data_IF_769715563578
#
_entry.id   IF_769715563578
#
_cell.length_a   1.000
_cell.length_b   1.000
_cell.length_c   1.000
_cell.angle_alpha   90.00
_cell.angle_beta   90.00
_cell.angle_gamma   90.00
#
_symmetry.space_group_name_H-M   'P 1'
#
loop_
_entity.id
_entity.type
_entity.pdbx_description
1 polymer ?
#
# COMPACT_ATOMS: atom_id res chain seq x y z
N UNK A 1 8.99 -45.90 45.85
CA UNK A 1 7.97 -44.97 46.10
C UNK A 1 8.80 -43.56 45.34
N UNK A 2 9.86 -43.13 45.99
CA UNK A 2 10.74 -42.00 45.72
C UNK A 2 10.64 -41.21 44.00
N UNK A 3 10.74 -42.19 43.75
CA UNK A 3 11.27 -41.55 41.91
C UNK A 3 10.20 -41.31 41.63
N UNK A 4 8.45 -41.73 41.29
CA UNK A 4 7.31 -41.83 40.96
C UNK A 4 6.90 -40.36 41.28
N UNK A 5 7.15 -39.55 42.46
CA UNK A 5 6.80 -38.29 42.70
C UNK A 5 7.52 -37.56 42.06
N UNK A 6 9.09 -37.73 41.85
CA UNK A 6 9.61 -36.64 41.79
C UNK A 6 9.48 -36.14 39.74
N UNK A 7 9.22 -37.64 39.11
CA UNK A 7 8.74 -37.44 37.82
C UNK A 7 7.50 -36.64 37.50
N UNK A 8 6.44 -37.07 38.42
CA UNK A 8 5.16 -35.54 38.38
C UNK A 8 5.24 -34.76 38.79
N UNK A 9 6.63 -33.97 39.53
CA UNK A 9 6.32 -32.55 39.87
C UNK A 9 7.60 -32.22 39.01
N UNK A 10 8.00 -32.58 38.28
CA UNK A 10 8.77 -32.33 37.23
C UNK A 10 7.75 -31.71 35.65
N UNK A 11 6.95 -32.92 35.90
CA UNK A 11 5.74 -32.44 34.59
C UNK A 11 4.98 -31.28 35.26
N UNK A 12 4.89 -31.07 36.40
CA UNK A 12 3.68 -30.32 36.23
C UNK A 12 4.33 -29.16 36.25
N UNK A 13 5.37 -29.22 36.70
CA UNK A 13 5.89 -27.83 36.65
C UNK A 13 6.60 -27.56 35.26
N UNK A 14 6.97 -28.19 33.99
CA UNK A 14 6.49 -27.83 32.54
C UNK A 14 5.16 -27.53 32.10
N UNK A 15 4.13 -28.02 32.49
CA UNK A 15 3.02 -27.54 32.25
C UNK A 15 2.17 -26.65 32.89
N UNK A 16 2.97 -25.64 34.32
CA UNK A 16 2.80 -24.38 34.03
C UNK A 16 3.74 -23.02 33.53
N UNK A 17 4.58 -23.65 33.33
CA UNK A 17 5.16 -22.65 32.41
C UNK A 17 4.73 -22.17 30.50
N UNK A 18 3.82 -23.62 30.52
CA UNK A 18 2.70 -23.58 29.24
C UNK A 18 2.30 -22.57 28.94
N UNK A 19 1.46 -21.95 30.52
CA UNK A 19 -0.19 -21.47 30.75
C UNK A 19 -0.17 -19.80 30.82
N UNK A 20 1.85 -19.48 30.55
CA UNK A 20 1.94 -18.02 31.17
C UNK A 20 2.45 -17.74 29.71
N UNK A 21 2.30 -18.38 28.33
CA UNK A 21 2.69 -17.47 27.09
C UNK A 21 1.22 -16.46 26.76
N UNK A 22 0.09 -16.40 27.69
CA UNK A 22 -0.90 -15.99 26.71
C UNK A 22 -1.33 -14.49 26.91
N UNK A 23 -0.27 -13.71 27.87
CA UNK A 23 -0.66 -12.34 27.85
C UNK A 23 0.32 -11.30 27.70
N UNK A 24 1.50 -11.70 26.60
CA UNK A 24 1.63 -10.85 25.61
C UNK A 24 1.08 -9.52 25.67
N UNK A 25 1.75 -8.38 26.01
CA UNK A 25 0.81 -7.21 25.70
C UNK A 25 0.82 -7.01 24.05
N UNK A 26 -0.39 -7.61 23.53
CA UNK A 26 -0.67 -6.79 22.11
C UNK A 26 -0.09 -5.43 21.98
N UNK A 27 1.11 -5.43 20.92
CA UNK A 27 1.32 -3.68 20.46
C UNK A 27 0.45 -3.34 20.33
N UNK A 28 0.05 -1.88 21.00
CA UNK A 28 -1.19 -0.65 20.36
C UNK A 28 -0.87 -0.33 18.86
N UNK A 29 -2.19 -0.60 18.29
CA UNK A 29 -2.12 -0.06 16.42
C UNK A 29 -2.00 1.29 16.45
N UNK A 30 -0.86 1.65 15.43
CA UNK A 30 -0.48 3.05 15.08
C UNK A 30 -1.82 3.70 14.71
N UNK A 31 -1.55 4.99 14.75
CA UNK A 31 -2.58 5.41 13.84
C UNK A 31 -1.65 5.90 12.42
N UNK A 32 -2.47 6.56 11.44
CA UNK A 32 -1.49 6.77 10.39
C UNK A 32 -0.67 7.53 10.29
N UNK A 33 -0.97 8.41 10.95
CA UNK A 33 0.43 9.77 11.45
C UNK A 33 1.56 9.41 12.03
N UNK A 34 1.75 8.14 12.72
CA UNK A 34 2.90 7.59 13.16
C UNK A 34 3.21 6.41 12.10
N UNK A 35 2.48 6.04 11.48
CA UNK A 35 2.93 5.07 10.68
C UNK A 35 3.82 5.95 9.27
N UNK A 36 3.39 6.87 9.27
CA UNK A 36 3.97 7.89 7.79
C UNK A 36 4.96 8.82 9.05
N UNK A 37 4.91 8.98 9.91
CA UNK A 37 6.49 9.62 10.24
C UNK A 37 7.82 8.52 10.88
N UNK A 38 7.24 6.88 10.62
CA UNK A 38 8.07 6.21 11.23
C UNK A 38 8.58 6.10 9.64
N UNK A 39 8.31 6.15 8.72
CA UNK A 39 8.54 5.53 7.51
C UNK A 39 9.82 5.71 7.22
N UNK A 40 10.45 4.66 6.28
CA UNK A 40 11.97 4.77 6.40
C UNK A 40 12.25 4.76 4.43
N UNK A 41 12.80 5.32 3.92
CA UNK A 41 13.13 5.39 2.45
C UNK A 41 12.95 3.79 1.86
N UNK A 42 13.27 3.12 2.40
CA UNK A 42 13.10 1.32 2.02
C UNK A 42 11.54 0.98 1.74
N UNK A 43 11.14 1.82 2.76
CA UNK A 43 9.30 1.11 2.67
C UNK A 43 8.46 1.51 1.40
N UNK A 44 9.07 2.45 0.64
CA UNK A 44 8.76 3.13 -0.79
C UNK A 44 9.64 2.71 -1.89
N UNK A 45 9.14 2.58 -2.90
CA UNK A 45 9.33 2.18 -3.97
C UNK A 45 9.56 3.31 -4.76
N UNK A 46 10.56 3.21 -6.26
CA UNK A 46 10.64 4.53 -6.51
C UNK A 46 9.27 4.04 -7.89
N UNK A 47 8.80 5.20 -8.74
CA UNK A 47 8.38 5.27 -9.75
C UNK A 47 9.21 4.61 -10.88
N UNK A 48 8.50 3.81 -11.59
CA UNK A 48 8.66 3.74 -12.90
C UNK A 48 8.38 4.82 -14.15
N UNK A 49 9.63 5.23 -14.79
CA UNK A 49 9.43 6.39 -15.75
C UNK A 49 8.63 5.85 -16.93
N UNK A 50 8.57 4.81 -17.21
CA UNK A 50 7.79 4.38 -18.35
C UNK A 50 6.14 4.24 -18.29
N UNK A 51 6.04 4.27 -16.57
CA UNK A 51 4.95 3.90 -16.40
C UNK A 51 3.97 5.14 -15.12
N UNK A 52 4.84 6.49 -15.71
CA UNK A 52 4.57 7.46 -14.83
C UNK A 52 4.30 8.15 -15.83
N UNK A 53 2.99 9.32 -15.31
CA UNK A 53 2.58 10.13 -16.48
C UNK A 53 2.57 11.43 -15.75
N UNK A 54 2.79 12.60 -16.53
CA UNK A 54 2.83 13.94 -15.86
C UNK A 54 1.11 14.56 -16.70
N UNK A 55 0.67 15.14 -15.87
CA UNK A 55 -0.35 15.54 -16.19
C UNK A 55 -0.43 17.34 -16.27
N UNK A 56 -0.45 18.02 -16.78
CA UNK A 56 0.07 19.46 -16.43
C UNK A 56 -1.31 20.21 -16.69
N UNK A 57 -1.70 20.96 -15.48
CA UNK A 57 -2.96 21.99 -15.81
C UNK A 57 -2.57 23.30 -15.33
N UNK A 58 -3.16 24.16 -15.42
CA UNK A 58 -2.89 25.94 -14.98
C UNK A 58 -3.22 25.76 -12.98
N UNK A 59 -3.44 24.62 -12.68
CA UNK A 59 -3.65 24.82 -11.41
C UNK A 59 -2.47 24.12 -10.58
N UNK A 60 -1.85 23.11 -10.93
CA UNK A 60 -0.96 22.31 -10.94
C UNK A 60 -0.19 21.00 -11.61
N UNK A 61 0.71 20.55 -11.69
CA UNK A 61 0.82 18.65 -11.84
C UNK A 61 -0.36 17.78 -11.07
N UNK A 62 -0.65 17.22 -11.87
CA UNK A 62 -1.10 15.74 -11.41
C UNK A 62 -0.15 14.57 -12.06
N UNK A 63 -0.03 13.69 -10.84
CA UNK A 63 1.04 12.81 -11.61
C UNK A 63 0.62 11.14 -11.12
N UNK A 64 0.30 10.84 -12.56
CA UNK A 64 -0.49 9.34 -12.64
C UNK A 64 0.45 8.16 -12.71
N UNK A 65 0.27 7.07 -12.27
CA UNK A 65 1.31 5.86 -12.69
C UNK A 65 0.23 5.02 -13.08
N UNK A 66 0.49 4.52 -13.92
CA UNK A 66 -0.01 3.26 -14.60
C UNK A 66 0.25 2.06 -14.53
N UNK A 67 -0.89 1.41 -14.44
CA UNK A 67 -0.70 -0.15 -13.85
C UNK A 67 -1.26 -1.50 -14.77
N UNK A 68 0.24 -1.56 -15.52
CA UNK A 68 0.03 -2.69 -16.77
C UNK A 68 -0.56 -3.90 -16.19
N UNK A 69 -0.11 -4.09 -14.90
CA UNK A 69 -0.55 -5.47 -14.53
C UNK A 69 -1.93 -5.96 -14.51
N UNK A 70 -2.70 -4.93 -14.32
CA UNK A 70 -3.99 -4.83 -14.18
C UNK A 70 -5.04 -4.64 -15.78
N UNK A 71 -4.00 -3.81 -16.61
CA UNK A 71 -4.42 -3.27 -17.41
C UNK A 71 -3.83 -2.98 -18.92
N UNK A 72 -3.17 -4.15 -19.31
CA UNK A 72 -2.08 -3.82 -20.36
C UNK A 72 -2.40 -3.02 -21.42
N UNK A 73 -3.61 -3.71 -21.83
CA UNK A 73 -3.57 -3.20 -23.14
C UNK A 73 -3.76 -1.52 -23.27
N UNK A 74 -4.65 -1.66 -22.25
CA UNK A 74 -5.08 0.40 -21.72
C UNK A 74 -3.94 1.12 -21.55
N UNK A 75 -2.51 0.56 -20.92
CA UNK A 75 -1.66 1.15 -20.71
C UNK A 75 -0.82 1.08 -21.88
N UNK A 76 -0.83 0.46 -22.91
CA UNK A 76 -0.76 0.44 -24.44
C UNK A 76 -0.98 1.66 -24.87
N UNK A 77 -2.04 1.41 -25.20
CA UNK A 77 -2.92 2.69 -26.06
C UNK A 77 -2.82 4.35 -25.06
N UNK A 78 -2.99 4.39 -23.80
CA UNK A 78 -2.89 5.85 -23.44
C UNK A 78 -1.16 6.05 -23.43
N UNK A 79 -0.45 5.56 -23.41
CA UNK A 79 0.98 5.44 -23.84
C UNK A 79 1.07 5.97 -25.42
N UNK A 80 0.45 4.81 -26.26
CA UNK A 80 0.25 5.81 -27.48
C UNK A 80 0.12 6.83 -28.35
N UNK A 81 -1.49 7.23 -27.36
CA UNK A 81 -1.92 8.10 -27.62
C UNK A 81 -0.99 9.81 -27.00
N UNK A 82 -0.37 9.79 -25.20
CA UNK A 82 0.62 10.61 -25.04
C UNK A 82 1.57 10.80 -25.80
N UNK A 83 2.14 10.03 -26.61
CA UNK A 83 3.24 9.80 -27.39
C UNK A 83 3.39 10.65 -28.86
N UNK A 84 1.94 10.76 -29.15
CA UNK A 84 1.45 11.25 -30.16
C UNK A 84 0.78 12.93 -29.81
N UNK A 85 0.64 13.21 -28.46
CA UNK A 85 0.27 14.40 -28.05
C UNK A 85 -0.98 14.79 -27.80
N UNK A 86 -1.57 13.87 -28.05
CA UNK A 86 -2.97 13.65 -28.34
C UNK A 86 -3.97 14.81 -27.25
N UNK A 87 -3.76 14.34 -26.23
CA UNK A 87 -4.19 14.93 -24.77
C UNK A 87 -3.64 16.62 -24.67
N UNK A 88 -2.79 17.07 -25.17
CA UNK A 88 -2.09 18.51 -25.26
C UNK A 88 -3.72 19.80 -25.62
N UNK A 89 -3.77 20.22 -24.69
CA UNK A 89 -4.64 21.32 -25.18
C UNK A 89 -5.92 21.01 -25.03
N UNK A 90 -6.36 19.53 -24.47
CA UNK A 90 -7.62 19.08 -24.51
C UNK A 90 -8.15 19.48 -23.01
N UNK A 91 -9.85 19.65 -23.32
CA UNK A 91 -10.26 20.07 -22.08
C UNK A 91 -10.82 19.00 -20.92
N UNK A 92 -11.05 19.60 -20.22
CA UNK A 92 -11.84 18.89 -19.05
C UNK A 92 -13.45 19.11 -19.73
N UNK A 93 -13.73 17.79 -19.94
CA UNK A 93 -15.10 17.90 -20.28
C UNK A 93 -16.41 17.75 -19.35
N UNK A 94 -15.97 17.16 -18.36
CA UNK A 94 -17.16 17.04 -17.41
C UNK A 94 -16.30 17.00 -15.96
N UNK A 95 -17.23 17.68 -14.88
CA UNK A 95 -16.49 17.44 -13.87
C UNK A 95 -17.51 17.80 -12.75
N UNK A 96 -17.84 16.57 -11.99
CA UNK A 96 -18.57 16.24 -11.09
C UNK A 96 -18.42 16.22 -9.70
N UNK A 97 -18.50 16.93 -8.67
CA UNK A 97 -18.18 16.97 -7.26
C UNK A 97 -18.55 15.55 -6.84
N UNK A 98 -17.65 15.20 -5.87
CA UNK A 98 -17.31 13.76 -4.98
C UNK A 98 -17.34 12.29 -6.02
N UNK A 99 -17.42 12.75 -7.51
CA UNK A 99 -17.57 12.05 -8.49
C UNK A 99 -16.22 11.46 -9.05
N UNK A 100 -16.43 12.33 -10.52
CA UNK A 100 -15.17 12.27 -11.25
C UNK A 100 -14.87 13.19 -12.45
N UNK A 101 -14.06 13.63 -12.54
CA UNK A 101 -13.15 14.59 -13.52
C UNK A 101 -13.18 13.63 -14.73
N UNK A 102 -13.31 14.27 -16.18
CA UNK A 102 -13.53 13.38 -16.96
C UNK A 102 -12.61 14.21 -18.21
N UNK A 103 -11.73 13.97 -18.72
CA UNK A 103 -11.02 14.54 -19.95
C UNK A 103 -11.33 14.15 -20.96
N UNK A 104 -10.64 14.97 -22.31
CA UNK A 104 -11.23 14.63 -23.23
C UNK A 104 -12.24 14.12 -23.94
N UNK A 105 -12.61 13.96 -25.17
CA UNK A 105 -14.03 13.44 -26.04
C UNK A 105 -14.92 12.58 -25.76
#
# INVERSE_FOLDING_TARGET
MLFRASLVMTLVLLLVESANAADAPKPKARTMAEVLAGSQSSDWRPLDPENTLYLQLASGRVVIELAPTFAPQHVTNVKALIREKYYDGLAVVRSHDNYVVQLAD
#
